data_IF_156604100576
#
_entry.id   IF_156604100576
#
_cell.length_a   1.000
_cell.length_b   1.000
_cell.length_c   1.000
_cell.angle_alpha   90.00
_cell.angle_beta   90.00
_cell.angle_gamma   90.00
#
_symmetry.space_group_name_H-M   'P 1'
#
loop_
_entity.id
_entity.type
_entity.pdbx_description
1 polymer ?
#
# COMPACT_ATOMS: atom_id res chain seq x y z
N UNK A 1 -2.82 -12.24 -10.51
CA UNK A 1 -1.89 -11.47 -11.25
C UNK A 1 -0.60 -11.32 -11.31
N UNK A 2 0.35 -11.59 -12.32
CA UNK A 2 1.53 -11.47 -12.20
C UNK A 2 1.63 -9.86 -13.24
N UNK A 3 1.74 -8.91 -12.13
CA UNK A 3 2.25 -7.62 -11.76
C UNK A 3 4.12 -7.81 -12.38
N UNK A 4 4.71 -8.39 -12.23
CA UNK A 4 6.04 -8.35 -12.23
C UNK A 4 7.01 -7.75 -13.45
N UNK A 5 6.26 -7.83 -14.82
CA UNK A 5 6.98 -7.14 -15.77
C UNK A 5 6.41 -5.78 -15.91
N UNK A 6 6.30 -5.19 -15.27
CA UNK A 6 5.99 -3.75 -15.38
C UNK A 6 5.87 -3.01 -14.09
N UNK A 7 6.49 -3.46 -12.61
CA UNK A 7 7.09 -3.14 -11.05
C UNK A 7 8.51 -2.28 -11.77
N UNK A 8 8.52 -1.07 -10.64
CA UNK A 8 9.51 -0.13 -10.73
C UNK A 8 10.92 -0.71 -9.79
N UNK A 9 12.04 -1.07 -10.33
CA UNK A 9 13.11 -1.87 -10.08
C UNK A 9 13.15 -1.36 -8.34
N UNK A 10 13.08 -0.35 -7.66
CA UNK A 10 13.17 0.15 -6.54
C UNK A 10 11.96 -0.43 -5.42
N UNK A 11 10.93 -1.06 -6.71
CA UNK A 11 9.77 -1.05 -5.71
C UNK A 11 9.80 -2.46 -4.83
N UNK A 12 9.49 -1.93 -3.77
CA UNK A 12 9.87 -3.31 -2.88
C UNK A 12 8.99 -4.82 -2.94
N UNK A 13 7.86 -4.30 -3.02
CA UNK A 13 6.94 -5.64 -3.62
C UNK A 13 7.13 -6.19 -4.90
N UNK A 14 7.90 -5.92 -5.51
CA UNK A 14 8.58 -6.48 -7.21
C UNK A 14 9.05 -8.26 -7.30
N UNK A 15 9.83 -7.86 -6.27
CA UNK A 15 10.37 -9.57 -6.16
C UNK A 15 9.84 -9.99 -4.71
N UNK A 16 9.32 -9.47 -3.76
CA UNK A 16 8.93 -9.46 -2.42
C UNK A 16 7.23 -9.30 -2.64
N UNK A 17 6.54 -10.28 -3.18
CA UNK A 17 5.46 -9.88 -2.82
C UNK A 17 4.25 -10.32 -1.36
N UNK A 18 3.60 -9.73 -1.10
CA UNK A 18 2.92 -9.86 0.52
C UNK A 18 2.65 -10.89 0.55
N UNK A 19 3.36 -11.69 2.00
CA UNK A 19 2.99 -12.20 2.62
C UNK A 19 1.56 -12.63 3.55
N UNK A 20 0.38 -12.87 3.30
CA UNK A 20 -1.21 -13.17 3.53
C UNK A 20 -0.83 -13.72 4.78
N UNK A 21 -0.21 -14.97 4.85
CA UNK A 21 -0.40 -15.78 6.18
C UNK A 21 0.65 -15.00 6.95
N UNK A 22 1.44 -14.86 7.11
CA UNK A 22 2.45 -13.48 8.03
C UNK A 22 1.45 -12.42 8.44
N UNK A 23 0.86 -11.54 7.11
CA UNK A 23 -0.11 -10.78 7.81
C UNK A 23 -1.29 -10.95 8.48
N UNK A 24 -1.70 -12.01 8.27
CA UNK A 24 -3.06 -12.55 8.97
C UNK A 24 -2.67 -13.02 10.64
N UNK A 25 -1.36 -13.54 10.86
CA UNK A 25 -0.76 -13.76 12.11
C UNK A 25 -0.35 -12.32 13.29
N UNK A 26 -0.33 -11.28 12.07
CA UNK A 26 -0.09 -10.59 13.12
C UNK A 26 -1.22 -9.38 13.38
N UNK A 27 -1.97 -9.05 12.42
CA UNK A 27 -3.33 -8.50 12.11
C UNK A 27 -4.21 -9.38 12.29
N UNK A 28 -5.36 -8.45 13.55
CA UNK A 28 -6.74 -9.57 13.54
C UNK A 28 -7.76 -8.99 12.62
N UNK A 29 -7.18 -7.30 12.69
CA UNK A 29 -8.75 -6.96 11.70
C UNK A 29 -8.14 -7.19 10.17
N UNK A 30 -6.96 -7.62 9.60
CA UNK A 30 -6.96 -8.59 8.23
C UNK A 30 -7.48 -9.85 8.24
N UNK A 31 -6.57 -11.07 9.37
CA UNK A 31 -7.16 -12.13 9.60
C UNK A 31 -8.85 -12.61 9.02
N UNK A 32 -9.49 -11.14 9.69
CA UNK A 32 -11.24 -11.99 8.75
C UNK A 32 -11.44 -12.00 7.73
N UNK A 33 -10.60 -10.87 6.98
CA UNK A 33 -10.89 -10.61 5.69
C UNK A 33 -10.16 -11.71 4.70
N UNK A 34 -9.13 -12.54 4.91
CA UNK A 34 -8.56 -13.52 4.25
C UNK A 34 -8.85 -14.90 4.03
N UNK A 35 -8.90 -15.82 3.58
CA UNK A 35 -9.63 -17.09 3.00
C UNK A 35 -8.64 -18.24 2.79
N UNK A 36 -8.66 -19.47 3.03
CA UNK A 36 -7.77 -20.57 2.94
C UNK A 36 -8.24 -21.15 1.57
N UNK A 37 -7.67 -20.94 0.24
CA UNK A 37 -7.75 -21.86 -0.96
C UNK A 37 -7.66 -23.12 -0.56
N UNK A 38 -8.08 -24.15 -1.42
CA UNK A 38 -7.83 -25.49 -2.00
C UNK A 38 -6.75 -25.93 -1.74
N UNK A 39 -5.30 -25.09 -1.93
CA UNK A 39 -4.19 -25.56 -1.70
C UNK A 39 -3.18 -25.14 -0.33
N UNK A 40 -4.21 -24.99 0.47
CA UNK A 40 -3.80 -24.37 1.94
C UNK A 40 -3.11 -23.45 2.35
N UNK A 41 -2.98 -22.35 1.01
CA UNK A 41 -2.94 -21.04 0.77
C UNK A 41 -3.45 -19.96 1.55
N UNK A 42 -3.17 -19.12 2.58
CA UNK A 42 -3.94 -17.66 2.53
C UNK A 42 -3.87 -17.09 1.45
N UNK A 43 -5.33 -16.45 0.71
CA UNK A 43 -6.14 -15.69 -0.24
C UNK A 43 -6.85 -15.04 0.82
N UNK A 44 -6.91 -13.66 -0.85
CA UNK A 44 -7.38 -12.45 -0.03
C UNK A 44 -8.77 -12.66 -1.48
N UNK A 45 -9.84 -11.93 -1.63
CA UNK A 45 -10.87 -11.78 -2.30
C UNK A 45 -10.63 -10.51 -3.08
N UNK A 46 -9.76 -10.21 -3.66
CA UNK A 46 -9.84 -8.43 -4.62
C UNK A 46 -10.80 -8.25 -4.87
N UNK A 47 -12.18 -8.78 -5.08
CA UNK A 47 -13.70 -8.24 -5.02
C UNK A 47 -14.11 -7.41 -4.34
N UNK A 48 -13.79 -7.72 -3.25
CA UNK A 48 -14.54 -7.21 -1.46
C UNK A 48 -13.56 -6.13 -1.35
N UNK A 49 -14.19 -4.76 -1.14
CA UNK A 49 -13.61 -3.26 -0.82
C UNK A 49 -13.14 -3.66 0.63
N UNK A 50 -13.62 -4.17 1.71
CA UNK A 50 -13.46 -4.50 2.53
C UNK A 50 -12.10 -5.06 3.04
N UNK A 51 -12.34 -6.46 2.11
CA UNK A 51 -10.52 -7.30 2.29
C UNK A 51 -9.54 -6.30 1.31
N UNK A 52 -9.66 -5.44 0.56
CA UNK A 52 -8.79 -4.78 -0.29
C UNK A 52 -8.81 -3.73 0.59
N UNK A 53 -9.39 -2.88 0.91
CA UNK A 53 -9.00 -1.98 2.05
C UNK A 53 -8.06 -2.42 3.22
N UNK A 54 -8.53 -3.38 4.04
CA UNK A 54 -8.20 -4.21 4.88
C UNK A 54 -6.27 -4.44 4.88
N UNK A 55 -6.42 -4.61 3.76
CA UNK A 55 -4.72 -4.95 3.07
C UNK A 55 -4.01 -3.65 2.92
N UNK A 56 -4.41 -2.79 2.24
CA UNK A 56 -3.85 -1.42 1.92
C UNK A 56 -3.90 -1.09 3.20
N UNK A 57 -4.63 -0.72 4.33
CA UNK A 57 -4.28 -0.65 5.77
C UNK A 57 -3.14 -0.99 6.28
N UNK A 58 -3.08 -2.49 6.38
CA UNK A 58 -2.14 -3.28 6.78
C UNK A 58 -0.61 -3.20 6.26
N UNK A 59 -0.73 -3.20 4.87
CA UNK A 59 1.01 -2.87 4.34
C UNK A 59 1.38 -1.41 4.50
N UNK A 60 0.29 -0.58 4.36
CA UNK A 60 0.60 0.89 5.06
C UNK A 60 1.69 0.82 6.54
N UNK A 61 0.71 -0.03 7.31
CA UNK A 61 1.14 -0.10 8.86
C UNK A 61 2.44 -0.90 8.68
N UNK A 62 2.34 -2.02 8.76
CA UNK A 62 3.47 -2.45 8.68
C UNK A 62 5.18 -2.26 7.86
N UNK A 63 5.02 -1.74 6.31
CA UNK A 63 5.72 -1.68 5.47
C UNK A 63 6.08 -0.25 5.82
N UNK A 64 5.30 0.83 6.04
CA UNK A 64 5.64 2.33 6.23
C UNK A 64 5.43 3.10 7.63
N UNK A 65 5.01 2.22 8.47
CA UNK A 65 4.47 3.09 9.52
C UNK A 65 3.34 4.16 9.65
N UNK A 66 2.56 3.81 8.58
CA UNK A 66 1.45 4.61 8.38
C UNK A 66 0.24 4.56 8.53
N UNK A 67 -0.40 4.66 9.64
CA UNK A 67 -1.69 4.06 10.40
C UNK A 67 -2.69 5.17 9.63
N UNK A 68 -3.73 4.89 8.25
CA UNK A 68 -4.32 5.90 7.88
C UNK A 68 -5.92 5.33 7.54
N UNK A 69 -7.30 5.82 8.12
CA UNK A 69 -8.53 5.13 7.76
C UNK A 69 -8.75 5.31 6.26
N UNK A 70 -9.58 4.71 6.16
CA UNK A 70 -10.06 5.31 4.29
C UNK A 70 -11.72 4.48 4.24
N UNK A 71 -12.62 5.43 3.97
CA UNK A 71 -13.75 5.37 4.03
C UNK A 71 -14.58 4.29 2.07
N UNK A 72 -15.17 3.19 2.65
CA UNK A 72 -15.29 2.67 1.64
C UNK A 72 -15.79 3.30 0.53
N UNK A 73 -16.95 4.06 0.28
CA UNK A 73 -16.93 4.77 -0.79
C UNK A 73 -16.27 5.54 -1.31
N UNK A 74 -15.23 5.33 -1.35
CA UNK A 74 -14.13 5.86 -2.22
C UNK A 74 -13.11 4.74 -2.66
N UNK A 75 -12.55 5.51 -3.61
CA UNK A 75 -11.64 4.25 -4.06
C UNK A 75 -10.67 4.28 -3.08
N UNK A 76 -10.11 2.53 -2.88
CA UNK A 76 -9.02 2.29 -2.17
C UNK A 76 -7.93 1.74 -3.28
N UNK A 77 -6.54 2.92 -2.43
CA UNK A 77 -5.43 2.77 -3.41
C UNK A 77 -4.92 1.26 -3.41
N UNK A 78 -4.32 0.56 -4.25
CA UNK A 78 -3.15 -0.46 -4.13
C UNK A 78 -1.98 0.02 -3.81
N UNK A 79 -1.55 -0.19 -2.67
CA UNK A 79 -0.10 0.22 -2.29
C UNK A 79 1.29 -0.15 -3.46
N UNK A 80 0.97 -1.08 -4.37
CA UNK A 80 2.36 -1.40 -4.88
C UNK A 80 2.44 -0.63 -6.31
N UNK A 81 1.19 -0.31 -6.53
CA UNK A 81 0.58 0.63 -8.31
C UNK A 81 1.33 1.87 -7.69
N UNK A 82 0.90 2.56 -6.33
CA UNK A 82 1.25 3.93 -6.01
C UNK A 82 2.59 4.22 -6.07
N UNK A 83 3.32 3.20 -5.50
CA UNK A 83 4.79 3.11 -5.42
C UNK A 83 5.40 3.22 -6.64
N UNK A 84 4.95 2.38 -7.60
CA UNK A 84 5.52 2.37 -8.88
C UNK A 84 5.56 4.00 -9.67
N UNK A 85 4.68 4.88 -9.41
CA UNK A 85 4.07 5.98 -9.38
C UNK A 85 5.18 6.96 -8.82
N UNK A 86 5.52 6.85 -7.86
CA UNK A 86 5.97 7.51 -6.80
C UNK A 86 7.92 7.53 -7.07
N UNK A 87 8.32 5.78 -7.66
CA UNK A 87 9.74 6.32 -8.10
C UNK A 87 9.49 6.78 -9.09
N UNK A 88 8.71 6.12 -10.39
CA UNK A 88 8.73 7.13 -11.23
C UNK A 88 8.91 8.51 -11.61
N UNK A 89 8.45 9.24 -10.64
CA UNK A 89 8.58 10.97 -10.38
C UNK A 89 9.92 10.99 -9.77
N UNK A 90 10.71 10.30 -8.75
CA UNK A 90 11.66 10.70 -8.48
C UNK A 90 12.91 10.09 -9.64
N UNK A 91 12.44 9.10 -10.20
CA UNK A 91 13.49 9.57 -11.67
C UNK A 91 13.81 10.42 -12.56
N UNK A 92 11.80 10.81 -13.24
CA UNK A 92 12.52 12.34 -13.59
C UNK A 92 12.44 13.52 -12.77
N UNK A 93 12.68 13.52 -11.64
CA UNK A 93 12.67 14.72 -10.95
C UNK A 93 14.20 14.97 -10.41
N UNK A 94 15.25 13.68 -10.85
CA UNK A 94 16.24 13.10 -10.68
C UNK A 94 16.90 12.64 -9.38
N UNK A 95 17.45 11.65 -9.01
CA UNK A 95 18.07 11.49 -7.78
C UNK A 95 19.06 12.75 -7.15
N UNK A 96 19.08 12.82 -6.25
CA UNK A 96 20.13 13.71 -5.25
C UNK A 96 20.81 12.56 -4.86
N UNK A 97 22.47 12.93 -4.90
CA UNK A 97 23.28 12.37 -4.43
C UNK A 97 22.89 13.09 -2.91
N UNK A 98 23.23 11.98 -1.65
CA UNK A 98 22.89 12.64 -0.53
C UNK A 98 23.52 13.52 0.44
N UNK A 99 24.45 14.22 -0.72
CA UNK A 99 25.16 15.83 -0.16
C UNK A 99 24.10 17.24 -0.84
N UNK A 100 23.31 16.91 -1.23
CA UNK A 100 22.55 18.17 -1.63
C UNK A 100 20.90 17.70 -1.32
N UNK A 101 20.88 18.05 -0.29
CA UNK A 101 19.52 17.62 0.25
C UNK A 101 18.66 18.47 -0.01
N UNK A 102 17.94 19.15 -1.47
CA UNK A 102 16.93 20.17 -2.06
C UNK A 102 15.71 19.98 -1.20
N UNK A 103 14.60 20.47 -1.07
CA UNK A 103 13.06 20.63 -0.69
C UNK A 103 12.72 20.67 -2.20
N UNK A 104 12.13 19.11 -2.44
CA UNK A 104 11.44 19.26 -3.14
C UNK A 104 9.65 19.42 -2.94
N UNK A 105 9.45 19.96 -4.02
CA UNK A 105 8.11 20.62 -4.01
C UNK A 105 6.54 20.08 -4.86
N UNK A 106 5.76 19.47 -4.83
CA UNK A 106 4.71 19.00 -5.57
C UNK A 106 3.13 18.72 -5.30
N UNK A 107 2.52 18.50 -6.92
CA UNK A 107 1.14 18.88 -6.66
C UNK A 107 0.09 17.52 -6.81
N UNK A 108 -0.20 16.67 -5.99
CA UNK A 108 -1.09 15.79 -5.98
C UNK A 108 -2.71 16.24 -6.07
N UNK A 109 -3.07 16.18 -7.63
CA UNK A 109 -4.26 16.56 -7.88
C UNK A 109 -5.42 15.13 -7.74
N UNK A 110 -6.31 15.75 -7.20
CA UNK A 110 -7.17 14.52 -6.93
C UNK A 110 -7.09 13.31 -5.97
N UNK A 111 -6.16 13.94 -4.93
CA UNK A 111 -5.95 13.29 -3.60
C UNK A 111 -7.00 13.55 -2.55
N UNK A 112 -7.97 12.61 -2.45
CA UNK A 112 -9.68 12.36 -1.85
C UNK A 112 -8.83 11.42 -0.94
N UNK A 113 -8.02 11.61 0.03
CA UNK A 113 -8.13 10.97 1.94
C UNK A 113 -8.97 12.00 2.83
N UNK A 114 -9.60 12.05 3.32
CA UNK A 114 -10.47 12.80 4.59
C UNK A 114 -9.35 12.58 5.68
N UNK A 115 -9.20 13.21 6.18
CA UNK A 115 -7.99 13.51 7.42
C UNK A 115 -8.70 12.74 8.64
N UNK A 116 -7.58 11.73 9.20
CA UNK A 116 -8.39 11.22 10.29
C UNK A 116 -8.79 12.67 11.56
N UNK A 117 -10.18 12.53 11.68
CA UNK A 117 -10.79 13.35 12.84
C UNK A 117 -9.63 12.76 14.32
N UNK A 118 -8.93 13.86 14.15
CA UNK A 118 -8.48 14.15 15.48
C UNK A 118 -9.63 14.73 16.81
N UNK A 119 -10.41 13.71 17.26
CA UNK A 119 -10.91 14.13 18.53
C UNK A 119 -10.01 13.73 19.80
N UNK A 120 -9.90 14.53 20.48
CA UNK A 120 -8.78 15.28 22.19
C UNK A 120 -8.86 14.08 22.52
N UNK A 121 -7.40 14.42 23.45
CA UNK A 121 -7.28 15.16 24.68
C UNK A 121 -6.42 15.98 25.01
#
# INVERSE_FOLDING_TARGET
MALSKSMHARNRYKDKPPDFAYLASKYPDFKQHVQINLNGRVSLNFKDPEAVRALTCTLLREDFGLSIDIPLERLIPTVPLRLNYIHWVEDLIGHQESDKSTLRRGIDIGSKLTKSSKTST
#
